data_IF_857390705157
#
_entry.id   IF_857390705157
#
_cell.length_a   1.000
_cell.length_b   1.000
_cell.length_c   1.000
_cell.angle_alpha   90.00
_cell.angle_beta   90.00
_cell.angle_gamma   90.00
#
_symmetry.space_group_name_H-M   'P 1'
#
loop_
_entity.id
_entity.type
_entity.pdbx_description
1 polymer ?
#
# COMPACT_ATOMS: atom_id res chain seq x y z
N UNK A 1 0.82 65.65 7.36
CA UNK A 1 2.38 66.28 7.45
C UNK A 1 3.10 65.45 6.27
N UNK A 2 3.17 66.70 5.24
CA UNK A 2 4.47 66.28 4.35
C UNK A 2 4.89 65.29 3.85
N UNK A 3 4.86 64.93 2.27
CA UNK A 3 5.30 65.46 1.57
C UNK A 3 6.70 64.65 1.43
N UNK A 4 7.29 64.55 0.26
CA UNK A 4 7.19 64.58 -1.59
C UNK A 4 8.44 64.51 -1.99
N UNK A 5 8.20 63.97 -3.08
CA UNK A 5 9.25 64.06 -4.49
C UNK A 5 10.39 63.41 -4.39
N UNK A 6 11.30 63.00 -5.50
CA UNK A 6 11.15 63.72 -6.46
C UNK A 6 12.18 62.49 -7.71
N UNK A 7 11.91 61.87 -8.88
CA UNK A 7 12.60 62.04 -10.67
C UNK A 7 13.71 62.50 -10.18
N UNK A 8 14.27 62.16 -11.14
CA UNK A 8 14.97 62.24 -12.85
C UNK A 8 15.51 61.24 -13.50
N UNK A 9 15.49 60.65 -14.36
CA UNK A 9 15.54 60.94 -15.25
C UNK A 9 17.08 60.47 -16.16
N UNK A 10 17.15 59.73 -16.91
CA UNK A 10 17.53 59.72 -18.39
C UNK A 10 19.26 59.89 -18.72
N UNK A 11 19.62 58.91 -18.97
CA UNK A 11 19.88 59.77 -20.88
C UNK A 11 20.99 58.66 -21.51
N UNK A 12 20.89 58.18 -22.28
CA UNK A 12 21.24 57.82 -23.90
C UNK A 12 22.61 57.32 -23.60
N UNK A 13 23.23 56.28 -24.31
CA UNK A 13 24.43 56.37 -25.27
C UNK A 13 24.25 54.83 -26.10
N UNK A 14 23.95 55.27 -27.36
CA UNK A 14 24.48 54.49 -28.83
C UNK A 14 25.46 54.06 -28.68
N UNK A 15 26.22 52.73 -29.46
CA UNK A 15 27.46 52.74 -29.79
C UNK A 15 27.21 51.38 -30.67
N UNK A 16 27.31 52.06 -31.35
CA UNK A 16 27.31 50.45 -33.13
C UNK A 16 28.65 50.45 -32.97
N UNK A 17 28.49 48.69 -33.29
CA UNK A 17 29.78 48.34 -33.81
C UNK A 17 29.42 47.15 -34.86
N UNK A 18 29.79 47.50 -36.13
CA UNK A 18 28.89 46.25 -37.12
C UNK A 18 30.16 45.64 -37.06
N UNK A 19 30.34 43.74 -36.86
CA UNK A 19 31.25 42.91 -37.54
C UNK A 19 30.88 41.84 -38.11
N UNK A 20 30.83 41.72 -39.32
CA UNK A 20 30.90 40.44 -40.63
C UNK A 20 30.80 39.40 -39.82
N UNK A 21 29.77 38.39 -40.40
CA UNK A 21 29.17 37.18 -40.65
C UNK A 21 30.64 36.25 -40.51
N UNK A 22 30.73 34.99 -39.90
CA UNK A 22 30.75 33.63 -40.76
C UNK A 22 29.55 32.17 -40.36
N UNK A 23 29.35 32.29 -40.82
CA UNK A 23 28.03 31.33 -41.88
C UNK A 23 28.53 29.76 -40.56
N UNK A 24 28.31 29.82 -39.15
CA UNK A 24 28.30 27.97 -39.60
C UNK A 24 26.44 27.42 -39.34
N UNK A 25 26.76 26.47 -40.26
CA UNK A 25 25.16 26.08 -40.51
C UNK A 25 25.64 24.55 -39.93
N UNK A 26 25.26 24.62 -38.53
CA UNK A 26 25.36 23.40 -37.82
C UNK A 26 23.90 22.58 -38.21
N UNK A 27 23.61 21.88 -38.82
CA UNK A 27 22.61 20.69 -38.85
C UNK A 27 22.24 20.35 -37.55
N UNK A 28 20.63 20.32 -37.18
CA UNK A 28 20.37 19.74 -36.48
C UNK A 28 20.21 18.19 -37.05
N UNK A 29 20.95 17.33 -36.32
CA UNK A 29 20.61 15.91 -36.24
C UNK A 29 19.94 15.85 -35.42
N UNK A 30 18.62 15.51 -36.02
CA UNK A 30 17.38 14.82 -35.10
C UNK A 30 18.08 12.91 -34.68
N UNK A 31 18.43 13.05 -33.37
CA UNK A 31 19.02 12.10 -33.15
C UNK A 31 17.52 11.31 -32.89
N UNK A 32 17.18 10.56 -34.16
CA UNK A 32 15.81 9.33 -33.64
C UNK A 32 16.30 8.41 -32.37
N UNK A 33 15.56 8.60 -31.56
CA UNK A 33 16.03 7.78 -30.33
C UNK A 33 14.63 6.72 -30.20
N UNK A 34 14.99 5.79 -31.07
CA UNK A 34 14.96 4.36 -30.90
C UNK A 34 14.26 4.11 -29.71
N UNK A 35 13.14 3.27 -29.14
CA UNK A 35 12.56 2.76 -28.09
C UNK A 35 13.27 1.72 -27.41
N UNK A 36 14.31 0.93 -27.75
CA UNK A 36 15.43 -0.16 -27.49
C UNK A 36 16.12 0.06 -26.59
N UNK A 37 16.47 1.02 -25.68
CA UNK A 37 17.71 1.04 -24.87
C UNK A 37 17.24 1.77 -23.40
N UNK A 38 15.97 1.10 -23.11
CA UNK A 38 15.78 0.66 -21.80
C UNK A 38 16.82 -0.38 -21.51
N UNK A 39 17.94 -0.70 -21.48
CA UNK A 39 18.27 -1.18 -20.58
C UNK A 39 18.06 -1.44 -19.29
N UNK A 40 17.67 -2.40 -18.48
CA UNK A 40 17.00 -2.37 -17.01
C UNK A 40 18.58 -2.34 -16.61
N UNK A 41 19.01 -1.39 -15.92
CA UNK A 41 19.93 -1.13 -14.83
C UNK A 41 19.61 -2.44 -14.11
N UNK A 42 20.34 -3.22 -14.03
CA UNK A 42 20.30 -4.37 -13.03
C UNK A 42 20.70 -3.54 -11.53
N UNK A 43 19.65 -3.28 -10.87
CA UNK A 43 20.14 -2.57 -9.72
C UNK A 43 21.26 -3.58 -8.96
N UNK A 44 22.06 -3.09 -8.17
CA UNK A 44 22.87 -3.64 -7.64
C UNK A 44 23.01 -4.08 -6.38
N UNK A 45 23.47 -5.41 -6.05
CA UNK A 45 22.00 -5.84 -4.92
C UNK A 45 22.17 -5.15 -3.64
N UNK A 46 21.13 -4.71 -2.80
CA UNK A 46 21.27 -3.63 -1.29
C UNK A 46 22.18 -4.54 -0.36
N UNK A 47 22.53 -4.27 -0.59
CA UNK A 47 23.78 -4.10 1.25
C UNK A 47 22.66 -3.94 2.65
N UNK A 48 22.01 -5.28 3.13
CA UNK A 48 21.09 -4.76 4.40
C UNK A 48 22.53 -4.41 5.30
N UNK A 49 22.50 -3.14 5.82
CA UNK A 49 23.18 -2.83 7.32
C UNK A 49 22.14 -3.82 8.45
N UNK A 50 23.43 -4.31 8.89
CA UNK A 50 22.04 -5.16 10.00
C UNK A 50 23.77 -5.46 11.16
N UNK A 51 23.30 -5.28 12.67
CA UNK A 51 24.21 -5.48 13.93
C UNK A 51 25.01 -6.91 12.89
N UNK A 52 26.53 -6.94 13.38
CA UNK A 52 27.34 -8.23 13.26
C UNK A 52 26.79 -9.16 14.50
N UNK A 53 25.89 -9.38 15.61
CA UNK A 53 25.48 -10.15 16.12
C UNK A 53 24.03 -10.78 15.65
N UNK A 54 23.61 -10.42 14.58
CA UNK A 54 22.33 -10.69 13.85
C UNK A 54 22.86 -11.80 12.55
N UNK A 55 22.17 -13.11 13.14
CA UNK A 55 22.57 -14.19 12.39
C UNK A 55 21.97 -14.59 11.22
N UNK A 56 20.33 -13.82 11.09
CA UNK A 56 19.46 -13.93 9.91
C UNK A 56 20.44 -13.59 8.73
N UNK A 57 19.75 -14.05 7.48
CA UNK A 57 20.02 -13.45 6.13
C UNK A 57 18.62 -12.89 5.92
N UNK A 58 18.80 -12.09 4.94
CA UNK A 58 17.93 -10.92 4.35
C UNK A 58 17.98 -10.91 2.42
N UNK A 59 17.19 -10.90 2.36
CA UNK A 59 16.73 -10.56 0.41
C UNK A 59 15.70 -9.31 0.79
N UNK A 60 16.12 -8.70 -0.24
CA UNK A 60 15.53 -7.19 -0.68
C UNK A 60 15.00 -7.27 -2.02
N UNK A 61 14.06 -7.10 -2.85
CA UNK A 61 13.89 -6.89 -3.87
C UNK A 61 12.59 -6.34 -4.27
N UNK A 62 12.33 -5.74 -5.21
CA UNK A 62 10.92 -5.34 -5.96
C UNK A 62 10.39 -5.94 -7.13
N UNK A 63 9.35 -7.03 -7.00
CA UNK A 63 8.71 -7.92 -7.88
C UNK A 63 8.87 -7.12 -9.45
N UNK A 64 9.05 -7.65 -10.61
CA UNK A 64 8.07 -7.35 -11.62
C UNK A 64 6.34 -6.39 -11.74
N UNK A 65 5.71 -6.75 -11.11
CA UNK A 65 4.55 -6.43 -10.66
C UNK A 65 4.80 -5.20 -9.56
N UNK A 66 5.77 -4.80 -9.27
CA UNK A 66 5.82 -3.65 -8.26
C UNK A 66 6.34 -3.67 -6.64
N UNK A 67 5.28 -4.91 -6.51
CA UNK A 67 6.01 -5.02 -4.95
C UNK A 67 6.88 -4.96 -4.50
N UNK A 68 6.97 -4.48 -3.01
CA UNK A 68 8.53 -4.26 -2.85
C UNK A 68 8.19 -5.61 -1.68
N UNK A 69 9.51 -6.50 -1.77
CA UNK A 69 9.51 -8.13 -1.13
C UNK A 69 10.85 -8.03 -0.17
N UNK A 70 10.63 -7.78 1.23
CA UNK A 70 11.69 -8.51 1.82
C UNK A 70 11.31 -10.12 2.59
N UNK A 71 12.59 -10.96 2.68
CA UNK A 71 12.36 -12.14 2.57
C UNK A 71 13.53 -11.93 3.63
N UNK A 72 13.65 -13.10 4.80
CA UNK A 72 14.20 -13.12 6.11
C UNK A 72 14.53 -14.79 6.41
N UNK A 73 15.54 -15.06 6.59
CA UNK A 73 15.64 -16.40 6.67
C UNK A 73 16.69 -16.82 8.32
N UNK A 74 16.06 -16.98 9.04
CA UNK A 74 16.14 -17.37 10.94
C UNK A 74 16.26 -18.74 10.79
N UNK A 75 17.20 -19.43 10.96
CA UNK A 75 17.80 -20.67 11.20
C UNK A 75 17.16 -21.39 12.37
N UNK A 76 16.75 -20.31 13.61
CA UNK A 76 16.87 -20.64 14.78
C UNK A 76 15.03 -20.00 14.96
N UNK A 77 14.32 -19.66 14.30
CA UNK A 77 13.38 -19.30 14.15
C UNK A 77 11.81 -20.20 14.66
N UNK A 78 11.68 -20.17 15.65
CA UNK A 78 10.55 -20.82 16.58
C UNK A 78 9.33 -20.77 15.51
N UNK A 79 8.59 -19.93 14.98
CA UNK A 79 7.65 -19.61 14.50
C UNK A 79 7.96 -18.74 13.06
N UNK A 80 7.22 -19.20 11.85
CA UNK A 80 7.17 -18.38 11.12
C UNK A 80 6.16 -17.29 10.88
N UNK A 81 6.44 -16.08 10.19
CA UNK A 81 5.83 -15.10 9.63
C UNK A 81 5.64 -14.47 8.54
N UNK A 82 4.19 -13.85 8.04
CA UNK A 82 4.36 -12.76 7.13
C UNK A 82 3.74 -11.15 7.40
N UNK A 83 3.85 -10.21 6.85
CA UNK A 83 3.05 -9.31 6.63
C UNK A 83 3.09 -8.90 5.35
N UNK A 84 1.73 -8.11 5.08
CA UNK A 84 1.83 -7.10 4.15
C UNK A 84 1.08 -6.04 4.29
N UNK A 85 1.61 -4.89 3.85
CA UNK A 85 1.11 -3.56 3.59
C UNK A 85 0.59 -3.33 2.78
N UNK A 86 -0.45 -2.24 1.92
CA UNK A 86 -0.96 -2.31 1.56
C UNK A 86 -0.84 -0.34 1.79
N UNK A 87 -0.30 0.35 0.84
CA UNK A 87 0.00 1.83 1.38
C UNK A 87 -1.07 2.70 0.61
N UNK A 88 -2.54 2.53 1.18
CA UNK A 88 -4.32 2.95 1.28
C UNK A 88 -4.71 2.68 3.09
N UNK A 89 -5.09 3.63 3.63
CA UNK A 89 -6.24 3.22 4.61
C UNK A 89 -6.99 4.31 4.55
N UNK A 90 -7.78 4.97 5.84
CA UNK A 90 -9.04 5.61 6.22
C UNK A 90 -8.66 6.76 5.25
N UNK A 91 -7.66 7.65 4.91
CA UNK A 91 -7.29 8.98 3.95
C UNK A 91 -7.87 8.72 2.59
N UNK A 92 -8.12 7.04 1.86
CA UNK A 92 -8.73 7.00 0.73
C UNK A 92 -9.91 6.66 0.75
N UNK A 93 -11.02 7.13 2.13
CA UNK A 93 -12.31 6.26 2.31
C UNK A 93 -12.82 7.36 1.15
N UNK A 94 -13.81 7.32 0.23
CA UNK A 94 -14.44 8.12 -0.26
C UNK A 94 -15.43 9.26 0.85
N UNK A 95 -15.77 10.30 0.88
CA UNK A 95 -16.57 11.04 1.25
C UNK A 95 -17.91 10.62 2.15
N UNK A 96 -18.36 10.25 1.16
CA UNK A 96 -19.94 9.07 1.30
C UNK A 96 -19.82 8.23 2.18
N UNK A 97 -18.53 7.30 2.01
CA UNK A 97 -18.13 5.82 2.68
C UNK A 97 -16.80 6.37 3.78
N UNK A 98 -17.42 6.67 5.05
CA UNK A 98 -16.12 6.80 6.01
C UNK A 98 -16.25 5.59 6.50
N UNK A 99 -14.67 4.80 6.43
CA UNK A 99 -14.90 3.55 7.48
C UNK A 99 -14.67 2.23 6.05
N UNK A 100 -14.79 2.97 4.46
CA UNK A 100 -14.57 1.52 3.57
C UNK A 100 -13.61 0.89 3.77
N UNK A 101 -12.59 1.63 4.07
CA UNK A 101 -11.27 0.72 3.98
C UNK A 101 -11.23 -0.11 5.13
N UNK A 102 -11.43 0.15 6.39
CA UNK A 102 -11.82 -0.56 7.52
C UNK A 102 -12.49 -1.67 6.83
N UNK A 103 -13.31 -1.79 6.38
CA UNK A 103 -14.70 -2.48 5.93
C UNK A 103 -14.05 -3.64 4.70
N UNK A 104 -13.22 -2.90 3.94
CA UNK A 104 -12.59 -4.00 2.77
C UNK A 104 -11.75 -5.08 3.92
N UNK A 105 -11.07 -3.79 4.96
CA UNK A 105 -10.22 -5.32 5.87
C UNK A 105 -10.85 -6.58 6.15
N UNK A 106 -12.02 -6.49 6.94
CA UNK A 106 -13.01 -7.35 7.23
C UNK A 106 -13.06 -8.22 6.45
N UNK A 107 -13.39 -7.42 4.61
CA UNK A 107 -14.37 -8.79 3.77
C UNK A 107 -13.02 -9.49 2.97
N UNK A 108 -11.83 -9.15 3.38
CA UNK A 108 -11.02 -9.72 2.65
C UNK A 108 -10.78 -11.53 3.56
N UNK A 109 -10.76 -11.18 5.03
CA UNK A 109 -10.87 -12.57 5.42
C UNK A 109 -11.45 -13.52 5.56
N UNK A 110 -12.87 -13.42 4.38
CA UNK A 110 -14.06 -13.95 4.16
C UNK A 110 -13.89 -15.09 3.79
N UNK A 111 -13.08 -15.22 2.74
CA UNK A 111 -13.00 -16.27 1.65
C UNK A 111 -12.09 -15.98 0.35
N UNK A 112 -11.51 -17.17 -0.13
CA UNK A 112 -10.63 -16.51 -1.79
C UNK A 112 -11.12 -17.47 -2.47
N UNK A 113 -10.96 -17.37 -4.11
CA UNK A 113 -11.09 -18.65 -5.14
C UNK A 113 -10.72 -19.72 -4.63
N UNK A 114 -9.45 -19.94 -3.95
CA UNK A 114 -9.09 -21.27 -3.64
C UNK A 114 -8.86 -22.22 -2.61
N UNK A 115 -9.57 -20.69 -1.39
CA UNK A 115 -9.90 -21.13 -0.14
C UNK A 115 -11.26 -20.65 0.02
N UNK A 116 -12.32 -21.25 -0.05
CA UNK A 116 -13.57 -20.22 -0.26
C UNK A 116 -14.83 -20.64 1.50
N UNK A 117 -14.12 -21.14 2.19
CA UNK A 117 -14.73 -21.28 3.39
C UNK A 117 -14.33 -20.11 3.94
N UNK A 118 -15.38 -19.82 4.83
CA UNK A 118 -15.12 -18.18 5.17
C UNK A 118 -14.30 -18.22 6.65
N UNK A 119 -14.29 -19.39 7.18
CA UNK A 119 -13.49 -19.14 8.65
C UNK A 119 -12.41 -19.94 8.40
N UNK A 120 -12.37 -20.21 7.34
CA UNK A 120 -11.31 -21.65 7.16
C UNK A 120 -9.92 -21.52 7.09
N UNK A 121 -9.46 -19.39 6.71
CA UNK A 121 -8.40 -18.67 7.11
C UNK A 121 -8.06 -18.59 8.98
N UNK A 122 -9.01 -18.41 9.37
CA UNK A 122 -8.61 -18.11 11.03
C UNK A 122 -8.49 -19.72 11.63
N UNK A 123 -8.80 -20.50 11.23
CA UNK A 123 -9.17 -21.97 11.36
C UNK A 123 -7.96 -22.25 11.12
N UNK A 124 -7.42 -22.34 10.08
CA UNK A 124 -6.15 -22.59 9.71
C UNK A 124 -4.83 -22.62 10.57
N UNK A 125 -4.93 -21.18 10.88
CA UNK A 125 -4.00 -20.64 11.79
C UNK A 125 -3.50 -20.85 12.82
N UNK A 126 -4.92 -20.79 13.64
CA UNK A 126 -5.13 -21.39 14.83
C UNK A 126 -4.76 -22.60 14.88
N UNK A 127 -4.75 -23.32 14.53
CA UNK A 127 -4.78 -24.94 14.64
C UNK A 127 -3.80 -25.99 14.46
N UNK A 128 -2.83 -24.36 13.76
CA UNK A 128 -1.39 -24.67 13.64
C UNK A 128 -0.83 -24.12 14.39
N UNK A 129 -1.50 -23.90 15.49
CA UNK A 129 -0.06 -22.76 16.56
C UNK A 129 -0.01 -21.33 16.28
N UNK A 130 -1.05 -20.82 15.39
CA UNK A 130 -0.57 -19.41 14.67
C UNK A 130 -1.87 -18.54 15.50
N UNK A 131 -1.12 -17.11 14.83
CA UNK A 131 -2.28 -16.33 15.28
C UNK A 131 -2.15 -15.37 13.85
N UNK A 132 -3.09 -14.46 13.52
CA UNK A 132 -3.51 -13.72 12.39
C UNK A 132 -4.54 -12.27 13.03
N UNK A 133 -3.98 -10.84 12.48
CA UNK A 133 -4.51 -9.99 12.54
C UNK A 133 -4.80 -9.18 11.55
N UNK A 134 -4.64 -7.56 11.73
CA UNK A 134 -5.33 -6.85 10.41
C UNK A 134 -5.28 -5.46 11.52
N UNK A 135 -5.05 -4.35 10.65
CA UNK A 135 -5.36 -3.08 11.41
C UNK A 135 -5.45 -2.31 9.82
N UNK A 136 -6.29 -1.27 10.02
CA UNK A 136 -6.62 -0.05 9.15
C UNK A 136 -5.96 0.95 10.23
N UNK A 137 -4.94 2.16 9.45
CA UNK A 137 -4.32 3.23 9.77
C UNK A 137 -4.92 4.11 8.87
N UNK A 138 -4.62 5.65 8.82
CA UNK A 138 -5.27 6.60 7.55
C UNK A 138 -4.36 6.50 7.08
N UNK A 139 -2.87 6.27 6.65
CA UNK A 139 -2.48 5.89 5.31
C UNK A 139 -1.97 4.14 4.67
N UNK A 140 -2.19 3.55 5.81
CA UNK A 140 -2.37 1.94 4.96
C UNK A 140 -2.81 1.42 5.64
N UNK A 141 -3.16 -0.28 5.07
CA UNK A 141 -3.75 -1.02 5.56
C UNK A 141 -2.90 -2.52 6.08
N UNK A 142 -2.33 -3.38 7.22
CA UNK A 142 -1.73 -4.12 7.03
C UNK A 142 -2.53 -5.22 7.56
N UNK A 143 -1.72 -6.37 6.87
CA UNK A 143 -2.32 -7.77 7.85
C UNK A 143 -1.21 -8.80 7.81
N UNK A 144 -1.07 -9.79 8.85
CA UNK A 144 -0.41 -10.12 9.23
C UNK A 144 -0.66 -11.78 9.96
N UNK A 145 0.38 -12.40 9.95
CA UNK A 145 0.16 -13.70 10.55
C UNK A 145 1.65 -14.49 11.05
N UNK A 146 0.86 -15.44 12.34
CA UNK A 146 2.87 -15.74 12.57
C UNK A 146 1.84 -17.40 12.85
N UNK A 147 2.36 -18.75 12.47
CA UNK A 147 2.50 -20.28 12.25
C UNK A 147 3.52 -20.71 12.49
N UNK A 148 3.28 -22.39 13.15
CA UNK A 148 4.83 -22.86 12.96
C UNK A 148 4.86 -23.34 11.61
N UNK A 149 6.24 -24.06 11.86
CA UNK A 149 7.25 -23.43 10.26
C UNK A 149 6.84 -24.68 9.90
N UNK A 150 6.45 -25.38 9.67
CA UNK A 150 5.91 -26.83 9.28
C UNK A 150 4.69 -26.51 8.08
N UNK A 151 3.84 -25.54 9.28
CA UNK A 151 2.49 -25.31 8.10
C UNK A 151 2.68 -24.26 7.54
N UNK A 152 4.02 -23.52 7.83
CA UNK A 152 3.81 -22.03 6.61
C UNK A 152 3.93 -21.77 5.42
N UNK A 153 4.08 -23.14 4.37
CA UNK A 153 3.59 -23.07 3.36
C UNK A 153 2.29 -22.62 2.68
N UNK A 154 1.26 -23.42 3.25
CA UNK A 154 -0.14 -23.36 3.16
C UNK A 154 -0.83 -22.08 4.08
N UNK A 155 0.21 -22.11 4.80
CA UNK A 155 -0.42 -20.49 5.71
C UNK A 155 -0.54 -19.46 4.60
N UNK A 156 1.08 -19.36 4.13
CA UNK A 156 1.85 -18.10 3.15
C UNK A 156 0.72 -17.99 2.14
N UNK A 157 0.34 -18.93 1.22
CA UNK A 157 -0.30 -19.46 0.09
C UNK A 157 -1.69 -18.79 0.38
N UNK A 158 -2.52 -19.17 1.83
CA UNK A 158 -3.91 -18.50 1.81
C UNK A 158 -4.31 -17.61 2.13
N UNK A 159 -2.77 -16.94 2.93
CA UNK A 159 -2.31 -15.38 2.85
C UNK A 159 -2.47 -14.56 1.91
N UNK A 160 -1.57 -15.15 0.73
CA UNK A 160 -1.54 -14.62 -0.40
C UNK A 160 -2.71 -14.45 -0.90
N UNK A 161 -3.62 -15.20 -1.15
CA UNK A 161 -5.08 -15.23 -2.10
C UNK A 161 -5.59 -13.87 -1.50
N UNK A 162 -5.60 -13.43 -0.46
CA UNK A 162 -6.29 -11.96 -0.15
C UNK A 162 -5.81 -10.89 -1.30
N UNK A 163 -4.75 -10.97 -1.75
CA UNK A 163 -4.30 -10.02 -2.72
C UNK A 163 -4.29 -10.49 -4.01
N UNK A 164 -4.72 -11.40 -4.26
CA UNK A 164 -4.65 -12.27 -5.58
C UNK A 164 -5.98 -12.80 -6.14
N UNK A 165 -6.66 -13.23 -5.38
CA UNK A 165 -8.20 -13.91 -6.14
C UNK A 165 -9.24 -13.76 -4.54
N UNK A 166 -9.18 -12.45 -4.02
CA UNK A 166 -10.68 -12.31 -2.62
C UNK A 166 -12.13 -12.88 -3.32
N UNK A 167 -12.94 -13.54 -2.74
CA UNK A 167 -14.29 -13.27 -2.97
C UNK A 167 -15.06 -12.44 -2.59
N UNK A 168 -14.68 -11.65 -1.72
CA UNK A 168 -15.70 -10.29 -1.37
C UNK A 168 -17.08 -11.08 -0.94
N UNK A 169 -17.36 -12.16 -0.69
CA UNK A 169 -18.85 -12.79 -0.62
C UNK A 169 -19.68 -11.99 -0.55
N UNK A 170 -20.82 -11.26 -1.41
CA UNK A 170 -21.79 -10.34 -1.02
C UNK A 170 -22.63 -11.17 0.06
N UNK A 171 -22.87 -11.88 0.39
CA UNK A 171 -23.23 -13.08 1.02
C UNK A 171 -23.23 -12.65 2.66
N UNK A 172 -22.13 -12.12 2.80
CA UNK A 172 -21.35 -11.87 4.08
C UNK A 172 -21.58 -10.55 4.72
N UNK A 173 -21.31 -9.69 3.33
CA UNK A 173 -21.94 -7.80 3.53
C UNK A 173 -22.44 -7.62 4.89
N UNK A 174 -23.54 -8.34 4.94
CA UNK A 174 -24.19 -7.82 6.14
C UNK A 174 -23.56 -7.78 7.37
N UNK A 175 -23.49 -9.01 7.67
CA UNK A 175 -22.64 -9.99 8.71
C UNK A 175 -21.23 -8.99 9.00
N UNK A 176 -20.22 -8.54 8.48
CA UNK A 176 -19.56 -7.70 8.30
C UNK A 176 -19.78 -6.02 8.62
N UNK A 177 -20.43 -5.92 8.63
CA UNK A 177 -21.02 -4.41 8.27
C UNK A 177 -21.60 -4.49 10.25
N UNK A 178 -22.17 -5.78 10.70
CA UNK A 178 -22.55 -5.30 11.99
C UNK A 178 -21.38 -5.96 13.01
N UNK A 179 -20.51 -6.26 12.16
CA UNK A 179 -19.18 -6.81 13.20
C UNK A 179 -18.48 -5.02 13.48
N UNK A 180 -18.03 -4.40 11.88
CA UNK A 180 -17.41 -3.26 12.36
C UNK A 180 -18.17 -2.33 13.38
N UNK A 181 -19.99 -2.23 12.89
CA UNK A 181 -20.27 -1.59 13.90
C UNK A 181 -20.63 -1.79 15.14
N UNK A 182 -20.11 -3.04 15.54
CA UNK A 182 -20.09 -3.42 17.35
C UNK A 182 -18.70 -2.47 17.84
N UNK A 183 -17.47 -2.98 16.98
CA UNK A 183 -16.23 -2.47 17.42
C UNK A 183 -16.22 -0.93 17.43
N UNK A 184 -17.46 -0.28 16.07
CA UNK A 184 -17.21 1.31 16.84
C UNK A 184 -18.16 1.49 17.95
N UNK A 185 -19.44 0.53 18.52
CA UNK A 185 -19.90 0.99 19.98
C UNK A 185 -19.36 0.66 21.09
N UNK A 186 -18.18 -0.37 20.48
CA UNK A 186 -17.13 -0.45 21.53
C UNK A 186 -16.09 0.63 22.20
N UNK A 187 -15.46 1.09 20.94
CA UNK A 187 -14.95 2.57 20.75
C UNK A 187 -15.74 3.51 21.57
N UNK A 188 -16.85 3.91 20.83
CA UNK A 188 -17.68 5.16 21.27
C UNK A 188 -17.71 5.00 23.09
N UNK A 189 -17.32 4.15 23.60
CA UNK A 189 -17.42 3.54 24.80
C UNK A 189 -16.41 4.38 26.08
N UNK A 190 -15.27 3.92 25.05
CA UNK A 190 -13.89 4.44 25.59
C UNK A 190 -13.49 5.99 25.79
N UNK A 191 -13.19 6.50 26.78
CA UNK A 191 -12.57 7.76 27.36
C UNK A 191 -11.35 8.35 26.47
N UNK A 192 -10.50 7.23 25.87
CA UNK A 192 -9.51 7.56 24.60
C UNK A 192 -9.44 7.87 23.33
N UNK A 193 -11.00 7.14 23.06
CA UNK A 193 -11.43 7.14 21.63
C UNK A 193 -12.28 8.88 21.32
N UNK A 194 -12.93 8.82 22.50
CA UNK A 194 -14.22 10.04 22.67
C UNK A 194 -13.07 11.43 23.14
N UNK A 195 -12.39 11.47 23.53
CA UNK A 195 -11.00 12.42 23.47
C UNK A 195 -10.34 12.76 21.77
N UNK A 196 -10.15 11.80 21.12
CA UNK A 196 -9.05 11.12 20.07
C UNK A 196 -10.51 12.51 19.24
N UNK A 197 -12.02 11.85 19.22
CA UNK A 197 -12.95 12.55 18.29
C UNK A 197 -13.08 13.70 18.48
N UNK A 198 -13.06 14.13 19.53
CA UNK A 198 -13.27 15.74 19.83
C UNK A 198 -11.76 16.28 19.21
N UNK A 199 -10.74 16.11 19.42
CA UNK A 199 -9.61 16.11 19.06
C UNK A 199 -9.71 16.33 17.19
N UNK A 200 -10.42 15.54 16.29
CA UNK A 200 -10.83 15.25 15.23
C UNK A 200 -11.38 16.61 14.83
N UNK A 201 -12.78 16.61 15.55
CA UNK A 201 -13.25 17.54 15.65
C UNK A 201 -12.91 19.18 15.05
N UNK A 202 -11.62 19.58 16.80
CA UNK A 202 -11.20 20.40 16.20
C UNK A 202 -9.71 20.76 14.97
N UNK A 203 -9.84 19.94 14.15
CA UNK A 203 -9.05 19.83 13.01
C UNK A 203 -9.64 20.68 11.95
N UNK A 204 -8.75 21.06 10.73
CA UNK A 204 -8.99 20.90 9.30
C UNK A 204 -10.09 20.17 9.11
N UNK A 205 -11.50 20.50 8.93
CA UNK A 205 -12.57 20.03 8.16
C UNK A 205 -12.07 19.36 6.63
N UNK A 206 -11.36 20.29 6.24
CA UNK A 206 -11.42 19.59 5.05
C UNK A 206 -9.94 18.15 4.80
N UNK A 207 -9.42 18.00 5.68
CA UNK A 207 -8.44 17.47 6.00
C UNK A 207 -8.88 15.66 6.32
N UNK A 208 -8.41 14.56 5.67
CA UNK A 208 -9.13 13.58 5.42
C UNK A 208 -8.65 12.51 7.31
N UNK A 209 -7.85 13.18 7.67
CA UNK A 209 -7.89 12.99 9.27
C UNK A 209 -8.90 13.30 10.19
N UNK A 210 -9.29 14.35 10.34
CA UNK A 210 -10.51 14.68 10.55
C UNK A 210 -11.68 13.92 10.87
N UNK A 211 -12.06 12.90 9.57
CA UNK A 211 -12.68 12.47 9.35
C UNK A 211 -13.01 11.26 10.41
N UNK A 212 -14.20 10.22 10.29
CA UNK A 212 -14.72 8.95 10.88
C UNK A 212 -13.77 7.88 9.85
N UNK A 213 -13.45 7.10 10.66
CA UNK A 213 -12.67 6.07 9.86
C UNK A 213 -12.96 4.55 10.47
N UNK A 214 -13.85 4.57 11.18
CA UNK A 214 -14.06 2.95 11.83
C UNK A 214 -14.99 2.73 10.75
N UNK A 215 -16.33 3.07 10.67
CA UNK A 215 -17.21 2.19 10.03
C UNK A 215 -18.48 2.45 11.07
N UNK A 216 -19.64 2.42 10.08
CA UNK A 216 -20.65 2.09 10.93
C UNK A 216 -22.21 1.77 9.95
N UNK A 217 -22.91 1.08 10.60
CA UNK A 217 -24.04 0.72 10.14
C UNK A 217 -24.94 2.42 9.14
N UNK A 218 -24.60 3.21 9.48
CA UNK A 218 -24.88 4.84 8.75
C UNK A 218 -24.15 4.49 7.37
N UNK A 219 -22.68 4.82 7.83
CA UNK A 219 -21.91 5.18 6.66
C UNK A 219 -21.81 3.87 5.69
N UNK A 220 -22.00 3.01 5.91
CA UNK A 220 -21.65 1.59 5.34
C UNK A 220 -23.04 1.02 4.83
N UNK A 221 -24.19 1.95 4.75
CA UNK A 221 -25.39 1.77 4.15
C UNK A 221 -25.51 1.60 2.79
N UNK A 222 -26.89 1.16 2.30
CA UNK A 222 -26.94 1.12 0.63
C UNK A 222 -25.94 0.10 0.25
N UNK A 223 -26.10 0.27 -1.24
CA UNK A 223 -24.49 -0.60 -2.27
C UNK A 223 -23.53 -0.39 -1.78
N UNK A 224 -22.87 -1.01 -0.77
CA UNK A 224 -21.73 -0.63 -0.04
C UNK A 224 -21.00 -1.30 -0.70
N UNK A 225 -21.54 -2.97 -1.68
CA UNK A 225 -20.74 -3.80 -2.50
C UNK A 225 -19.91 -3.37 -3.32
N UNK A 226 -20.68 -2.43 -4.26
CA UNK A 226 -19.86 -1.96 -5.05
C UNK A 226 -19.21 -0.82 -4.77
N UNK A 227 -19.29 0.05 -3.88
CA UNK A 227 -17.90 0.83 -3.50
C UNK A 227 -16.33 -0.06 -2.99
N UNK A 228 -17.20 -1.21 -2.03
CA UNK A 228 -16.05 -1.66 -1.95
C UNK A 228 -14.90 -2.80 -3.05
N UNK A 229 -15.71 -3.00 -4.00
CA UNK A 229 -15.34 -3.44 -5.34
C UNK A 229 -14.39 -2.63 -6.05
N UNK A 230 -15.24 -1.18 -6.07
CA UNK A 230 -14.46 -0.47 -6.61
C UNK A 230 -13.00 -0.32 -5.77
N UNK A 231 -13.15 0.29 -4.64
CA UNK A 231 -12.11 0.61 -3.64
C UNK A 231 -10.74 -0.58 -3.81
N UNK A 232 -11.56 -1.68 -4.17
CA UNK A 232 -10.59 -2.75 -4.18
C UNK A 232 -9.47 -2.60 -5.49
N UNK A 233 -9.72 -2.47 -6.47
CA UNK A 233 -9.85 -2.18 -7.82
C UNK A 233 -8.89 -0.83 -8.08
N UNK A 234 -9.13 0.13 -7.44
CA UNK A 234 -8.58 1.43 -7.18
C UNK A 234 -7.86 1.95 -6.91
N UNK A 235 -7.10 0.53 -5.76
CA UNK A 235 -6.13 0.91 -4.51
C UNK A 235 -5.73 -0.22 -4.08
N UNK A 236 -5.71 -1.79 -4.14
CA UNK A 236 -4.93 -3.04 -3.69
C UNK A 236 -4.30 -3.30 -5.30
N UNK A 237 -3.46 -2.48 -5.19
CA UNK A 237 -2.33 -2.96 -6.57
C UNK A 237 -1.16 -3.06 -6.10
N UNK A 238 -0.22 -4.11 -6.54
CA UNK A 238 0.76 -4.46 -6.46
C UNK A 238 1.86 -3.57 -5.84
N UNK A 239 1.75 -2.82 -6.73
CA UNK A 239 2.65 -1.15 -6.71
C UNK A 239 2.57 -0.42 -5.03
N UNK A 240 1.26 -0.70 -4.78
CA UNK A 240 1.57 -0.38 -3.69
C UNK A 240 1.12 -1.16 -2.29
N UNK A 241 2.04 -2.31 -2.64
CA UNK A 241 2.27 -2.83 -1.53
C UNK A 241 3.51 -3.42 -1.08
N UNK A 242 3.57 -4.12 -0.09
CA UNK A 242 5.40 -4.32 0.97
C UNK A 242 4.61 -5.41 1.62
N UNK A 243 5.62 -6.56 0.89
CA UNK A 243 5.80 -7.77 1.81
C UNK A 243 6.37 -7.86 2.40
N UNK A 244 6.89 -8.48 3.89
CA UNK A 244 7.63 -8.84 4.69
C UNK A 244 7.32 -10.52 4.99
N UNK A 245 8.39 -11.51 4.74
CA UNK A 245 8.06 -12.89 4.84
C UNK A 245 9.49 -13.51 5.93
N UNK A 246 9.37 -14.26 7.09
CA UNK A 246 10.30 -14.74 7.62
C UNK A 246 9.92 -16.17 8.12
N UNK A 247 11.39 -16.72 7.40
CA UNK A 247 11.29 -18.76 8.00
C UNK A 247 12.59 -18.67 8.39
N UNK A 248 12.22 -20.38 8.49
CA UNK A 248 13.79 -20.88 8.84
C UNK A 248 14.51 -21.64 7.78
N UNK A 249 13.70 -21.86 6.81
CA UNK A 249 14.36 -22.36 5.20
C UNK A 249 15.61 -20.78 4.93
N UNK A 250 16.73 -21.76 4.27
CA UNK A 250 18.15 -20.90 3.41
C UNK A 250 17.20 -20.17 2.64
N UNK A 251 17.69 -18.40 2.26
CA UNK A 251 17.07 -17.58 0.95
C UNK A 251 17.06 -18.58 -0.07
N UNK A 252 18.08 -19.19 -0.64
CA UNK A 252 18.04 -20.04 -1.86
C UNK A 252 16.63 -20.88 -2.19
N UNK A 253 16.53 -21.38 -0.76
CA UNK A 253 15.07 -21.98 -1.26
C UNK A 253 13.55 -20.87 -1.11
N UNK A 254 13.73 -20.26 -0.06
CA UNK A 254 12.66 -19.22 0.55
C UNK A 254 12.20 -17.87 -0.61
N UNK A 255 13.28 -17.60 -1.24
CA UNK A 255 13.11 -16.59 -2.17
C UNK A 255 11.84 -16.78 -3.45
N UNK A 256 12.75 -17.75 -4.52
CA UNK A 256 12.25 -18.00 -5.18
C UNK A 256 10.35 -18.30 -4.92
N UNK A 257 10.50 -19.33 -3.97
CA UNK A 257 8.54 -19.65 -3.27
C UNK A 257 7.78 -18.88 -2.65
N UNK A 258 8.56 -17.28 -2.43
CA UNK A 258 7.42 -16.30 -1.91
C UNK A 258 7.82 -15.67 -3.29
N UNK A 259 8.56 -14.95 -3.87
CA UNK A 259 8.76 -14.73 -5.39
C UNK A 259 7.33 -15.52 -6.32
N UNK A 260 7.15 -16.38 -6.43
CA UNK A 260 6.27 -17.52 -7.56
C UNK A 260 4.73 -16.65 -6.94
N UNK A 261 4.77 -16.89 -5.40
CA UNK A 261 3.17 -16.36 -4.98
C UNK A 261 3.04 -15.34 -5.35
N UNK A 262 3.68 -13.85 -4.72
CA UNK A 262 3.62 -12.36 -4.35
C UNK A 262 3.93 -12.10 -6.01
N UNK A 263 4.06 -12.36 -7.07
CA UNK A 263 4.19 -12.48 -8.60
C UNK A 263 2.84 -12.30 -9.03
N UNK A 264 1.98 -13.17 -8.71
CA UNK A 264 0.15 -13.14 -8.64
C UNK A 264 -0.23 -12.53 -8.20
N UNK A 265 0.06 -11.37 -7.79
CA UNK A 265 -0.86 -10.09 -7.13
C UNK A 265 -0.87 -8.91 -8.27
N UNK A 266 -2.23 -8.72 -8.44
CA UNK A 266 -3.09 -7.91 -9.05
C UNK A 266 -1.78 -5.94 -9.55
N UNK A 267 -2.11 -5.88 -10.68
CA UNK A 267 -0.99 -4.99 -11.02
C UNK A 267 -2.08 -3.73 -11.80
N UNK A 268 -2.71 -3.11 -11.15
CA UNK A 268 -4.07 -2.34 -11.73
C UNK A 268 -3.29 -1.33 -11.90
N UNK A 269 -2.93 -1.36 -13.56
CA UNK A 269 -2.65 -0.20 -14.29
C UNK A 269 -3.44 1.32 -14.26
N UNK A 270 -3.72 2.07 -13.24
CA UNK A 270 -4.84 3.19 -13.42
C UNK A 270 -4.59 3.91 -15.16
N UNK A 271 -5.26 3.75 -16.27
CA UNK A 271 -5.71 4.75 -17.41
C UNK A 271 -4.75 5.96 -16.75
N UNK A 272 -3.65 6.05 -17.84
CA UNK A 272 -3.03 7.23 -17.49
C UNK A 272 -3.58 8.62 -17.77
N UNK A 273 -3.60 9.80 -17.33
CA UNK A 273 -4.55 10.94 -17.52
C UNK A 273 -4.20 11.74 -18.81
N UNK A 274 -3.30 11.10 -19.59
CA UNK A 274 -3.00 11.41 -21.00
C UNK A 274 -3.35 10.47 -22.11
N UNK A 275 -4.29 9.06 -21.60
CA UNK A 275 -4.94 8.70 -23.09
C UNK A 275 -6.31 9.05 -23.23
#
# INVERSE_FOLDING_TARGET
>A
MLQARDKTSELLSSLLFLILGFGFLSGCQSTDNTPEDRQTAEMAPIEVIKSPNDPRAYHFETLPNGLKLLVISDAAADKSAAALTVFRGSFHDPKERPGLAHFLEHMLFIGTEKYPEPDGYFSFIETHGGSSNAYTAPDHTNYFFDIQPEFFGEGLDRFGQFFIAPLMDPAYVEREKNAVHSEYQMQYKADGWRGFTVQKQAMNPDHPFSQFSIGSLETLDGDVYSDLMTFFEEHYSADQMSAVVLHKEPLETLVPWVKALFSDCLLYTSPSPRD
#
